data_IF_288703931543
#
_entry.id   IF_288703931543
#
_cell.length_a   1.000
_cell.length_b   1.000
_cell.length_c   1.000
_cell.angle_alpha   90.00
_cell.angle_beta   90.00
_cell.angle_gamma   90.00
#
_symmetry.space_group_name_H-M   'P 1'
#
loop_
_entity.id
_entity.type
_entity.pdbx_description
1 polymer ?
#
# COMPACT_ATOMS: atom_id res chain seq x y z
N UNK A 1 -34.56 -49.04 -4.99
CA UNK A 1 -32.96 -49.07 -3.81
C UNK A 1 -31.96 -48.56 -4.74
N UNK A 2 -31.80 -47.91 -6.05
CA UNK A 2 -31.12 -48.18 -7.06
C UNK A 2 -30.14 -46.59 -7.19
N UNK A 3 -30.53 -45.60 -7.07
CA UNK A 3 -30.28 -44.49 -7.41
C UNK A 3 -29.55 -43.39 -6.00
N UNK A 4 -30.10 -43.59 -4.73
CA UNK A 4 -29.13 -43.50 -3.54
C UNK A 4 -27.61 -43.05 -3.60
N UNK A 5 -26.89 -44.38 -4.18
CA UNK A 5 -25.17 -44.48 -4.48
C UNK A 5 -24.61 -43.17 -4.92
N UNK A 6 -25.79 -42.86 -6.14
CA UNK A 6 -25.37 -42.18 -7.20
C UNK A 6 -24.64 -40.78 -6.66
N UNK A 7 -26.28 -40.16 -5.76
CA UNK A 7 -26.08 -39.11 -5.08
C UNK A 7 -24.79 -38.80 -4.22
N UNK A 8 -24.65 -39.97 -3.64
CA UNK A 8 -23.72 -39.94 -2.68
C UNK A 8 -22.21 -39.50 -3.08
N UNK A 9 -21.79 -40.15 -4.30
CA UNK A 9 -20.53 -39.62 -5.56
C UNK A 9 -20.68 -38.20 -5.64
N UNK A 10 -22.24 -38.16 -6.06
CA UNK A 10 -22.00 -36.30 -6.85
C UNK A 10 -22.00 -35.31 -5.82
N UNK A 11 -22.13 -35.94 -4.41
CA UNK A 11 -21.86 -34.75 -3.11
C UNK A 11 -20.26 -34.81 -2.80
N UNK A 12 -19.90 -36.45 -2.67
CA UNK A 12 -18.43 -36.16 -2.24
C UNK A 12 -16.94 -35.36 -3.77
N UNK A 13 -17.58 -35.57 -4.81
CA UNK A 13 -17.09 -35.32 -6.40
C UNK A 13 -17.28 -33.51 -6.12
N UNK A 14 -18.57 -32.70 -5.57
CA UNK A 14 -18.58 -31.48 -5.64
C UNK A 14 -17.84 -30.97 -4.57
N UNK A 15 -17.25 -31.63 -3.83
CA UNK A 15 -16.57 -31.29 -2.52
C UNK A 15 -14.84 -31.19 -2.82
N UNK A 16 -14.66 -32.28 -3.40
CA UNK A 16 -13.12 -32.48 -4.22
C UNK A 16 -12.43 -31.04 -4.91
N UNK A 17 -13.58 -30.24 -5.40
CA UNK A 17 -13.39 -29.47 -6.46
C UNK A 17 -13.01 -28.08 -6.40
N UNK A 18 -13.44 -27.88 -4.74
CA UNK A 18 -12.95 -26.58 -3.91
C UNK A 18 -12.06 -26.16 -3.49
N UNK A 19 -10.99 -27.29 -3.38
CA UNK A 19 -9.73 -26.65 -3.05
C UNK A 19 -8.95 -25.66 -3.88
N UNK A 20 -9.44 -24.42 -4.26
CA UNK A 20 -8.57 -23.21 -4.39
C UNK A 20 -7.37 -22.80 -3.68
N UNK A 21 -6.36 -23.96 -3.84
CA UNK A 21 -4.93 -23.00 -3.58
C UNK A 21 -4.85 -21.69 -3.48
N UNK A 22 -5.20 -20.92 -2.41
CA UNK A 22 -5.25 -19.61 -2.70
C UNK A 22 -3.53 -19.34 -2.97
N UNK A 23 -3.17 -18.35 -4.04
CA UNK A 23 -1.86 -18.22 -4.50
C UNK A 23 -1.24 -17.83 -3.39
N UNK A 24 -0.04 -18.42 -3.48
CA UNK A 24 1.04 -18.72 -2.06
C UNK A 24 1.18 -16.63 -2.10
N UNK A 25 0.66 -16.24 -1.73
CA UNK A 25 0.72 -14.77 -1.66
C UNK A 25 2.11 -14.32 -1.10
N UNK A 26 2.61 -12.76 -2.05
CA UNK A 26 3.49 -12.67 -1.26
C UNK A 26 3.63 -11.91 -0.44
N UNK A 27 5.04 -12.39 0.62
CA UNK A 27 5.08 -12.33 1.98
C UNK A 27 5.21 -11.06 2.20
N UNK A 28 4.79 -9.92 2.65
CA UNK A 28 5.04 -9.37 2.68
C UNK A 28 5.71 -8.94 3.79
N UNK A 29 7.31 -8.37 3.68
CA UNK A 29 8.53 -8.24 4.30
C UNK A 29 8.65 -7.17 5.45
N UNK A 30 7.42 -6.17 5.13
CA UNK A 30 7.58 -4.81 5.67
C UNK A 30 6.82 -4.86 7.00
N UNK A 31 7.84 -3.71 7.64
CA UNK A 31 7.67 -3.91 8.91
C UNK A 31 6.09 -3.60 9.68
N UNK A 32 5.80 -3.63 10.54
CA UNK A 32 4.34 -3.10 10.84
C UNK A 32 4.53 -1.83 11.75
N UNK A 33 3.95 -0.88 11.15
CA UNK A 33 4.40 0.27 12.30
C UNK A 33 3.20 0.27 13.52
N UNK A 34 3.80 1.01 14.84
CA UNK A 34 2.56 0.64 16.06
C UNK A 34 1.07 1.22 15.88
N UNK A 35 0.98 1.60 14.77
CA UNK A 35 -0.39 2.10 14.51
C UNK A 35 -1.15 0.79 13.77
N UNK A 36 -0.29 -0.78 14.08
CA UNK A 36 -1.12 -1.70 13.62
C UNK A 36 -1.53 -1.98 11.98
N UNK A 37 -1.17 -0.96 10.90
CA UNK A 37 -2.44 -0.66 10.09
C UNK A 37 -1.33 -1.03 9.07
N UNK A 38 -0.47 0.32 9.25
CA UNK A 38 0.49 0.86 8.11
C UNK A 38 2.14 -0.12 8.20
N UNK A 39 2.43 -0.23 6.79
CA UNK A 39 3.34 -1.30 6.47
C UNK A 39 4.41 -0.56 5.98
N UNK A 40 5.76 -0.23 6.50
CA UNK A 40 7.15 0.15 6.10
C UNK A 40 8.57 -0.37 5.91
N UNK A 41 8.74 0.00 5.22
CA UNK A 41 10.41 -0.73 4.38
C UNK A 41 11.91 -0.67 5.84
N UNK A 42 11.40 0.67 6.50
CA UNK A 42 12.20 0.31 7.38
C UNK A 42 10.74 1.47 8.37
N UNK A 43 11.24 0.83 9.83
CA UNK A 43 10.43 1.72 11.22
C UNK A 43 10.65 3.07 11.15
N UNK A 44 11.52 3.70 10.93
CA UNK A 44 12.05 5.27 11.25
C UNK A 44 11.22 6.17 9.75
N UNK A 45 9.96 5.41 8.82
CA UNK A 45 9.47 5.71 8.00
C UNK A 45 7.99 5.89 8.56
N UNK A 46 7.73 5.18 9.70
CA UNK A 46 6.36 5.38 9.97
C UNK A 46 5.92 6.69 10.92
N UNK A 47 6.98 7.26 10.86
CA UNK A 47 6.64 8.99 11.56
C UNK A 47 6.01 10.00 10.62
N UNK A 48 6.35 9.51 9.34
CA UNK A 48 6.49 9.92 8.08
C UNK A 48 4.64 10.30 7.89
N UNK A 49 3.95 8.75 8.63
CA UNK A 49 2.74 8.59 8.09
C UNK A 49 1.78 9.66 8.41
N UNK A 50 1.21 10.36 9.71
CA UNK A 50 0.81 11.44 10.21
C UNK A 50 1.14 12.84 8.72
N UNK A 51 2.75 12.71 8.78
CA UNK A 51 2.63 13.84 8.29
C UNK A 51 2.37 13.99 6.62
N UNK A 52 2.15 12.59 5.80
CA UNK A 52 1.28 12.31 4.98
C UNK A 52 0.38 12.92 5.04
N UNK A 53 -0.65 12.19 5.89
CA UNK A 53 -1.71 12.34 5.93
C UNK A 53 -2.32 13.74 5.97
N UNK A 54 -1.50 14.45 6.79
CA UNK A 54 -1.78 15.83 6.87
C UNK A 54 -1.67 16.80 5.91
N UNK A 55 -0.36 16.67 5.12
CA UNK A 55 -0.49 17.41 3.64
C UNK A 55 -1.66 16.89 2.82
N UNK A 56 -1.95 15.62 3.04
CA UNK A 56 -2.69 14.90 1.45
C UNK A 56 -4.49 15.50 2.20
N UNK A 57 -4.56 15.63 3.57
CA UNK A 57 -5.94 16.10 3.64
C UNK A 57 -6.08 17.61 4.28
N UNK A 58 -5.22 17.93 4.49
CA UNK A 58 -5.25 19.70 4.89
C UNK A 58 -4.53 20.89 4.10
N UNK A 59 -3.61 20.32 3.20
CA UNK A 59 -2.74 20.49 2.21
C UNK A 59 -2.90 20.46 1.35
N UNK A 60 -3.22 19.64 0.33
CA UNK A 60 -3.33 19.60 -0.63
C UNK A 60 -4.89 18.71 -1.16
N UNK A 61 -5.82 18.78 -0.11
CA UNK A 61 -7.25 18.99 -0.15
C UNK A 61 -7.66 17.40 -1.28
N UNK A 62 -6.74 16.13 -1.02
CA UNK A 62 -7.11 15.53 -1.81
C UNK A 62 -6.84 15.71 -3.24
N UNK A 63 -6.21 16.44 -3.81
CA UNK A 63 -5.98 17.11 -4.80
C UNK A 63 -4.85 17.68 -6.04
N UNK A 64 -4.25 17.31 -7.15
CA UNK A 64 -3.25 18.15 -7.99
C UNK A 64 -3.96 19.32 -8.36
N UNK A 65 -3.55 20.46 -7.15
CA UNK A 65 -4.38 21.68 -7.69
C UNK A 65 -2.85 22.37 -7.11
N UNK A 66 -3.38 23.50 -6.62
CA UNK A 66 -1.99 24.84 -6.77
C UNK A 66 -0.93 24.64 -5.45
N UNK A 67 -1.66 24.04 -4.15
CA UNK A 67 -1.08 23.80 -3.08
C UNK A 67 0.31 22.87 -3.47
N UNK A 68 -0.21 21.93 -4.16
CA UNK A 68 0.93 20.27 -5.02
C UNK A 68 1.67 21.22 -5.92
N UNK A 69 0.86 21.74 -6.50
CA UNK A 69 1.88 22.49 -7.84
C UNK A 69 3.12 23.60 -7.25
N UNK A 70 3.15 24.09 -6.10
CA UNK A 70 3.66 25.00 -5.50
C UNK A 70 4.33 24.13 -4.70
N UNK A 71 4.49 23.14 -4.01
CA UNK A 71 5.61 22.43 -2.92
C UNK A 71 6.18 22.13 -4.31
N UNK A 72 5.93 20.83 -5.38
CA UNK A 72 7.10 20.95 -6.24
C UNK A 72 8.17 21.83 -6.73
N UNK A 73 7.70 23.22 -7.22
CA UNK A 73 7.77 24.51 -7.09
C UNK A 73 9.40 24.64 -6.09
N UNK A 74 8.36 24.83 -4.67
CA UNK A 74 9.17 25.11 -3.58
C UNK A 74 10.10 23.75 -3.21
N UNK A 75 10.16 22.47 -3.53
CA UNK A 75 11.48 21.30 -3.37
C UNK A 75 12.70 21.84 -4.23
N UNK A 76 12.27 22.08 -5.92
CA UNK A 76 13.41 22.98 -6.92
C UNK A 76 14.15 23.27 -6.35
N UNK A 77 13.50 24.71 -5.81
CA UNK A 77 14.39 25.95 -5.59
C UNK A 77 14.78 26.03 -4.29
N UNK A 78 14.54 24.95 -3.67
CA UNK A 78 15.10 24.99 -1.75
C UNK A 78 16.44 23.98 -2.44
N UNK A 79 16.33 22.96 -3.43
CA UNK A 79 17.14 21.62 -3.62
C UNK A 79 18.45 22.75 -4.84
N UNK A 80 17.91 23.72 -5.46
CA UNK A 80 19.02 23.74 -6.94
C UNK A 80 20.10 25.12 -5.54
N UNK A 81 19.64 25.64 -4.93
CA UNK A 81 20.62 26.76 -3.96
C UNK A 81 21.94 25.76 -3.54
N UNK A 82 22.28 24.58 -3.85
CA UNK A 82 24.08 24.42 -3.39
C UNK A 82 24.61 24.65 -5.04
N UNK A 83 25.98 25.02 -5.11
CA UNK A 83 26.91 25.06 -6.01
C UNK A 83 28.39 24.49 -5.63
N UNK A 84 29.19 23.84 -6.30
CA UNK A 84 30.11 22.92 -5.89
C UNK A 84 31.19 24.14 -6.35
N UNK A 85 31.30 24.89 -7.25
CA UNK A 85 31.66 25.88 -7.77
C UNK A 85 31.78 27.48 -7.25
N UNK A 86 30.92 27.62 -5.74
CA UNK A 86 30.52 28.57 -5.04
C UNK A 86 29.59 29.30 -5.89
N UNK A 87 28.60 30.21 -5.10
CA UNK A 87 27.66 30.96 -5.42
C UNK A 87 28.13 32.38 -5.45
N UNK A 88 27.80 33.55 -5.48
CA UNK A 88 28.01 35.12 -4.95
C UNK A 88 28.54 35.49 -4.25
#
# INVERSE_FOLDING_TARGET
MAFTGLRAFAVLAALAISSKAAPAGEVDTRALCPDGVNRVNNLQCCRFIPVRDALIDEIFEGSCGENAHSTVRIAFHDAIGFSTRGGK
#
